data_IF_318201475845
#
_entry.id   IF_318201475845
#
_cell.length_a   1.000
_cell.length_b   1.000
_cell.length_c   1.000
_cell.angle_alpha   90.00
_cell.angle_beta   90.00
_cell.angle_gamma   90.00
#
_symmetry.space_group_name_H-M   'P 1'
#
loop_
_entity.id
_entity.type
_entity.pdbx_description
1 polymer ?
#
# COMPACT_ATOMS: atom_id res chain seq x y z
N UNK A 1 8.74 -6.92 6.08
CA UNK A 1 8.21 -6.23 6.14
C UNK A 1 8.05 -5.26 7.36
N UNK A 2 8.05 -4.20 7.66
CA UNK A 2 8.00 -3.40 8.61
C UNK A 2 7.03 -3.08 9.41
N UNK A 3 6.70 -2.81 10.78
CA UNK A 3 5.18 -2.09 11.08
C UNK A 3 5.19 -0.39 10.39
N UNK A 4 4.24 0.12 10.46
CA UNK A 4 4.50 1.13 10.04
C UNK A 4 4.71 2.02 11.47
N UNK A 5 4.29 2.13 12.57
CA UNK A 5 5.03 2.59 13.48
C UNK A 5 5.77 1.47 14.32
N UNK A 6 7.33 1.49 13.81
CA UNK A 6 8.44 0.40 14.10
C UNK A 6 9.37 1.95 15.08
N UNK A 7 9.34 1.88 16.64
CA UNK A 7 10.40 2.56 17.01
C UNK A 7 11.35 2.38 17.01
N UNK A 8 11.67 1.11 16.50
CA UNK A 8 13.17 0.64 16.65
C UNK A 8 13.64 -0.38 15.52
N UNK A 9 15.13 -0.03 14.86
CA UNK A 9 15.70 -0.76 13.83
C UNK A 9 15.71 -2.14 14.38
N UNK A 10 14.91 -2.94 13.74
CA UNK A 10 14.64 -4.49 13.66
C UNK A 10 13.30 -4.91 14.05
N UNK A 11 12.52 -4.08 14.34
CA UNK A 11 10.69 -4.65 14.56
C UNK A 11 10.70 -5.67 12.68
N UNK A 12 10.13 -6.41 13.06
CA UNK A 12 9.62 -7.54 11.62
C UNK A 12 8.92 -7.53 11.78
N UNK A 13 7.70 -8.08 10.69
CA UNK A 13 6.36 -8.72 10.67
C UNK A 13 6.32 -9.53 9.74
N UNK A 14 5.12 -10.34 9.83
CA UNK A 14 5.01 -11.57 9.06
C UNK A 14 3.72 -11.24 8.47
N UNK A 15 3.40 -11.15 7.56
CA UNK A 15 2.09 -11.08 7.29
C UNK A 15 1.85 -12.20 6.23
N UNK A 16 0.20 -12.70 6.75
CA UNK A 16 -0.77 -14.10 5.88
C UNK A 16 -2.25 -13.54 5.94
N UNK A 17 -2.67 -13.83 4.72
CA UNK A 17 -4.15 -13.32 4.54
C UNK A 17 -4.21 -13.35 3.31
N UNK A 18 -5.51 -13.03 2.40
CA UNK A 18 -6.14 -13.00 1.22
C UNK A 18 -5.94 -11.50 0.90
N UNK A 19 -5.55 -10.90 -0.27
CA UNK A 19 -5.65 -9.51 -0.56
C UNK A 19 -6.81 -10.06 -2.55
N UNK A 20 -7.66 -9.33 -2.23
CA UNK A 20 -8.01 -9.30 -3.79
C UNK A 20 -7.44 -7.89 -4.78
N UNK A 21 -7.38 -8.51 -5.73
CA UNK A 21 -6.41 -7.60 -6.81
C UNK A 21 -7.36 -7.68 -7.97
N UNK A 22 -7.76 -6.53 -8.75
CA UNK A 22 -7.69 -6.26 -9.99
C UNK A 22 -6.78 -5.29 -10.75
N UNK A 23 -6.91 -6.11 -12.07
CA UNK A 23 -6.58 -5.40 -13.17
C UNK A 23 -6.45 -5.09 -14.24
N UNK A 24 -7.02 -3.61 -14.71
CA UNK A 24 -7.72 -3.38 -16.02
C UNK A 24 -6.73 -3.04 -16.86
N UNK A 25 -6.47 -3.97 -18.22
CA UNK A 25 -5.69 -2.71 -18.69
C UNK A 25 -6.51 -2.52 -20.24
N UNK A 26 -5.55 -1.67 -20.89
CA UNK A 26 -6.52 -1.43 -22.19
C UNK A 26 -5.75 -0.08 -23.13
N UNK A 27 -5.76 -0.51 -24.61
CA UNK A 27 -5.06 0.52 -25.75
C UNK A 27 -6.23 -0.02 -26.58
N UNK A 28 -6.43 1.47 -26.81
CA UNK A 28 -7.22 1.65 -27.83
C UNK A 28 -6.53 1.70 -29.22
N UNK A 29 -7.56 1.70 -30.54
CA UNK A 29 -7.04 1.63 -31.82
C UNK A 29 -5.91 3.01 -31.96
N UNK A 30 -6.42 3.82 -31.40
CA UNK A 30 -5.54 5.12 -31.69
C UNK A 30 -4.31 5.07 -30.76
N UNK A 31 -3.34 3.75 -30.15
CA UNK A 31 -2.12 3.32 -29.34
C UNK A 31 -3.09 4.30 -28.00
N UNK A 32 -3.22 4.94 -27.33
CA UNK A 32 -3.51 5.31 -26.30
C UNK A 32 -3.78 4.00 -24.98
N UNK A 33 -3.02 4.03 -23.87
CA UNK A 33 -2.88 3.25 -22.79
C UNK A 33 -3.81 3.58 -21.55
N UNK A 34 -4.44 2.52 -21.12
CA UNK A 34 -4.97 2.41 -19.81
C UNK A 34 -4.68 1.66 -18.70
N UNK A 35 -4.28 2.19 -17.68
CA UNK A 35 -4.34 1.16 -16.93
C UNK A 35 -5.28 1.00 -15.06
N UNK A 36 -5.61 1.03 -14.65
CA UNK A 36 -6.36 0.47 -13.28
C UNK A 36 -5.85 -0.65 -12.64
N UNK A 37 -5.72 -0.49 -11.51
CA UNK A 37 -5.10 -1.53 -10.44
C UNK A 37 -5.50 -0.83 -8.79
N UNK A 38 -6.46 -2.03 -8.28
CA UNK A 38 -6.82 -1.74 -7.18
C UNK A 38 -6.20 -3.36 -6.14
N UNK A 39 -5.88 -2.77 -4.88
CA UNK A 39 -5.64 -3.83 -4.13
C UNK A 39 -6.26 -3.86 -2.91
N UNK A 40 -7.52 -4.56 -2.20
CA UNK A 40 -7.70 -4.64 -0.86
C UNK A 40 -7.78 -5.83 -0.24
N UNK A 41 -7.68 -5.67 1.01
CA UNK A 41 -7.54 -7.17 2.16
C UNK A 41 -7.46 -6.54 3.30
N UNK A 42 -7.47 -7.61 4.32
CA UNK A 42 -7.54 -8.06 5.42
C UNK A 42 -6.26 -9.02 5.69
N UNK A 43 -5.39 -8.41 6.57
CA UNK A 43 -3.95 -9.44 6.85
C UNK A 43 -3.89 -9.51 8.50
N UNK A 44 -3.53 -10.67 8.01
CA UNK A 44 -2.90 -11.31 9.97
C UNK A 44 -0.90 -10.35 9.89
N UNK A 45 -0.87 -9.63 10.84
CA UNK A 45 0.29 -9.48 11.14
C UNK A 45 0.79 -9.94 12.17
N UNK A 46 1.94 -11.15 12.28
CA UNK A 46 2.66 -11.33 13.17
C UNK A 46 4.11 -10.67 13.26
N UNK A 47 4.44 -9.96 14.59
CA UNK A 47 5.56 -9.72 15.24
C UNK A 47 6.82 -10.87 14.68
N UNK A 48 7.73 -10.68 14.44
CA UNK A 48 8.75 -12.13 14.11
C UNK A 48 10.33 -11.22 14.79
N UNK A 49 11.07 -11.96 15.00
CA UNK A 49 12.72 -12.30 15.37
C UNK A 49 13.33 -12.55 13.80
N UNK A 50 13.65 -11.07 13.37
CA UNK A 50 14.68 -11.56 12.04
C UNK A 50 15.02 -12.42 11.66
N UNK A 51 15.84 -12.48 13.07
CA UNK A 51 17.45 -13.79 12.94
C UNK A 51 16.96 -15.28 12.52
N UNK A 52 15.45 -15.63 13.60
CA UNK A 52 15.06 -17.11 13.42
C UNK A 52 13.65 -17.23 12.59
N UNK A 53 13.03 -16.10 12.70
CA UNK A 53 11.57 -16.24 12.03
C UNK A 53 10.44 -16.48 13.41
N UNK A 54 10.91 -16.59 14.07
CA UNK A 54 9.68 -17.00 14.97
C UNK A 54 9.04 -16.01 15.55
N UNK A 55 7.62 -16.15 15.97
CA UNK A 55 7.13 -14.83 16.50
C UNK A 55 6.90 -14.20 17.82
N UNK A 56 7.63 -13.14 18.02
CA UNK A 56 7.82 -12.54 19.16
C UNK A 56 6.71 -11.92 19.81
N UNK A 57 5.59 -11.50 19.68
CA UNK A 57 4.49 -11.34 20.16
C UNK A 57 2.71 -11.86 19.43
N UNK A 58 2.49 -11.11 20.09
CA UNK A 58 0.31 -11.61 18.95
C UNK A 58 0.33 -11.42 18.11
N UNK A 59 -0.38 -12.11 17.54
CA UNK A 59 -0.80 -11.42 16.16
C UNK A 59 -2.07 -10.98 16.38
N UNK A 60 -1.81 -9.47 15.11
CA UNK A 60 -2.85 -8.62 14.77
C UNK A 60 -3.64 -8.72 13.70
N UNK A 61 -4.77 -8.01 13.59
CA UNK A 61 -5.32 -7.76 11.87
C UNK A 61 -4.35 -6.42 11.24
N UNK A 62 -4.21 -6.44 10.10
CA UNK A 62 -3.82 -5.29 9.23
C UNK A 62 -4.68 -5.18 8.03
N UNK A 63 -5.22 -3.82 7.38
CA UNK A 63 -5.42 -3.68 6.50
C UNK A 63 -4.75 -3.02 5.38
N UNK A 64 -5.10 -3.56 4.27
CA UNK A 64 -4.37 -3.03 3.43
C UNK A 64 -5.50 -2.18 2.18
N UNK A 65 -5.04 -1.10 1.28
CA UNK A 65 -5.83 -0.49 0.38
C UNK A 65 -4.67 0.15 -1.01
N UNK A 66 -5.33 -0.28 -1.43
CA UNK A 66 -4.25 0.25 -3.06
C UNK A 66 -5.05 0.72 -4.00
N UNK A 67 -4.78 1.83 -4.64
CA UNK A 67 -5.51 2.31 -6.45
C UNK A 67 -4.66 2.74 -6.94
N UNK A 68 -4.15 2.69 -7.85
CA UNK A 68 -2.98 2.94 -9.21
C UNK A 68 -3.81 3.37 -10.55
N UNK A 69 -3.64 4.24 -10.78
CA UNK A 69 -4.40 4.90 -12.40
C UNK A 69 -2.96 5.18 -13.03
N UNK A 70 -2.86 4.56 -14.43
CA UNK A 70 -2.03 5.35 -15.66
C UNK A 70 -2.62 5.69 -16.54
N UNK A 71 -2.17 6.30 -17.62
CA UNK A 71 -2.49 7.08 -18.61
C UNK A 71 -1.45 7.08 -19.50
N UNK A 72 -1.53 6.88 -20.94
CA UNK A 72 -0.30 6.95 -22.17
C UNK A 72 -0.85 6.99 -23.75
N UNK A 73 -0.57 8.32 -23.39
CA UNK A 73 -1.39 8.84 -24.86
C UNK A 73 -0.59 9.69 -25.61
N UNK A 74 -0.68 10.32 -26.75
CA UNK A 74 -0.11 11.36 -27.60
C UNK A 74 0.53 13.09 -26.64
N UNK A 75 -0.53 13.19 -26.31
CA UNK A 75 -0.59 14.32 -24.92
C UNK A 75 0.54 14.10 -23.97
N UNK A 76 0.42 12.41 -23.60
CA UNK A 76 2.19 11.90 -23.39
C UNK A 76 1.27 11.11 -21.59
N UNK A 77 1.93 11.52 -20.62
CA UNK A 77 1.61 10.55 -19.62
C UNK A 77 1.22 11.07 -18.17
N UNK A 78 0.49 10.19 -17.92
CA UNK A 78 -0.29 10.48 -16.32
C UNK A 78 -0.31 9.32 -15.55
N UNK A 79 0.29 9.61 -14.23
CA UNK A 79 0.02 8.24 -13.33
C UNK A 79 -0.15 9.01 -11.74
N UNK A 80 -1.09 8.17 -11.47
CA UNK A 80 -1.89 8.45 -9.73
C UNK A 80 -1.52 7.37 -9.48
N UNK A 81 -1.83 7.06 -7.58
CA UNK A 81 -1.24 6.17 -6.96
C UNK A 81 -1.87 6.43 -5.54
N UNK A 82 -2.38 5.83 -5.33
CA UNK A 82 -3.30 5.48 -3.48
C UNK A 82 -3.28 4.56 -2.64
N UNK A 83 -2.46 4.79 -1.46
CA UNK A 83 -1.90 3.51 -0.81
C UNK A 83 -2.59 3.68 0.50
N UNK A 84 -3.26 2.70 0.94
CA UNK A 84 -3.17 3.07 2.76
C UNK A 84 -2.77 1.82 3.10
N UNK A 85 -2.38 1.85 4.43
CA UNK A 85 -2.21 0.42 5.25
C UNK A 85 -2.39 0.96 6.85
N UNK A 86 -3.10 0.13 7.31
CA UNK A 86 -3.54 0.48 8.76
C UNK A 86 -3.13 -1.49 9.88
N UNK A 87 -2.79 -0.67 10.97
CA UNK A 87 -2.34 -2.15 11.74
C UNK A 87 -3.15 -1.77 12.76
N UNK A 88 -4.23 -2.52 12.99
CA UNK A 88 -5.63 -3.16 14.78
C UNK A 88 -5.05 -3.96 15.22
N UNK A 89 -4.22 -3.62 16.09
CA UNK A 89 -4.09 -4.53 17.35
C UNK A 89 -5.70 -4.88 18.30
N UNK A 90 -5.69 -5.71 19.11
CA UNK A 90 -6.91 -6.26 19.94
C UNK A 90 -6.64 -5.32 20.86
N UNK A 91 -7.79 -4.79 21.32
CA UNK A 91 -7.90 -3.91 22.75
C UNK A 91 -7.74 -1.92 22.72
N UNK A 92 -6.93 -1.80 21.33
CA UNK A 92 -6.60 -0.54 21.54
C UNK A 92 -7.11 0.29 19.88
N UNK A 93 -6.98 0.95 19.86
CA UNK A 93 -7.06 2.05 18.38
C UNK A 93 -6.02 1.94 17.40
N UNK A 94 -6.13 2.22 16.22
CA UNK A 94 -4.82 1.85 15.10
C UNK A 94 -3.83 1.72 15.77
N UNK A 95 -2.44 0.45 15.72
CA UNK A 95 -1.20 1.25 16.26
C UNK A 95 -0.31 2.03 15.05
N UNK A 96 -0.28 1.69 14.20
CA UNK A 96 0.04 2.81 12.94
C UNK A 96 -0.69 2.95 11.88
N UNK A 97 -1.02 4.12 10.71
CA UNK A 97 -1.73 4.56 9.79
C UNK A 97 -0.73 5.15 8.71
N UNK A 98 -0.49 4.07 7.53
CA UNK A 98 0.59 4.70 6.37
C UNK A 98 -0.56 5.17 5.25
N UNK A 99 0.06 6.19 5.03
CA UNK A 99 -0.83 6.72 3.41
C UNK A 99 0.35 7.64 2.86
N UNK A 100 0.20 6.96 1.60
CA UNK A 100 0.80 7.54 0.03
C UNK A 100 0.29 7.89 -0.58
N UNK A 101 0.21 9.31 -1.17
CA UNK A 101 -0.53 9.47 -2.26
C UNK A 101 0.75 9.86 -3.67
N UNK A 102 0.87 9.59 -4.53
CA UNK A 102 1.17 10.42 -5.55
C UNK A 102 1.02 10.34 -7.16
N UNK A 103 0.97 11.53 -7.57
CA UNK A 103 0.54 12.11 -8.75
C UNK A 103 1.12 12.46 -9.65
N UNK A 104 1.91 12.48 -10.80
CA UNK A 104 2.73 13.02 -11.87
C UNK A 104 1.76 12.99 -13.25
N UNK A 105 2.05 13.74 -13.91
CA UNK A 105 1.53 13.82 -15.45
C UNK A 105 1.92 15.67 -15.93
N UNK A 106 0.75 15.57 -17.08
CA UNK A 106 0.89 16.50 -18.26
C UNK A 106 0.31 17.48 -17.45
N UNK A 107 0.66 18.82 -17.28
CA UNK A 107 -0.33 19.94 -17.10
C UNK A 107 -0.62 20.23 -15.42
N UNK A 108 0.15 19.57 -14.76
CA UNK A 108 0.16 19.57 -12.97
C UNK A 108 1.42 19.33 -12.51
N UNK A 109 1.19 20.15 -11.26
CA UNK A 109 2.34 20.01 -10.51
C UNK A 109 2.65 18.53 -9.93
N UNK A 110 3.64 17.82 -9.92
CA UNK A 110 3.76 16.57 -9.68
C UNK A 110 3.67 16.89 -7.84
N UNK A 111 2.90 15.18 -7.18
CA UNK A 111 2.91 15.90 -6.02
C UNK A 111 2.96 14.06 -5.29
N UNK A 112 4.10 14.38 -4.26
CA UNK A 112 4.39 13.31 -3.38
C UNK A 112 4.06 13.80 -1.89
N UNK A 113 3.23 12.85 -1.04
CA UNK A 113 2.56 12.95 -0.03
C UNK A 113 2.79 11.68 0.54
N UNK A 114 3.29 11.66 1.99
CA UNK A 114 3.48 10.04 3.30
C UNK A 114 3.24 10.80 4.09
N UNK A 115 2.13 10.30 4.58
CA UNK A 115 1.74 10.43 6.28
C UNK A 115 1.78 9.36 6.83
N UNK A 116 2.61 9.33 7.82
CA UNK A 116 2.29 8.15 9.08
C UNK A 116 1.91 9.06 10.25
N UNK A 117 0.97 7.96 10.50
CA UNK A 117 0.46 8.41 12.07
C UNK A 117 -0.06 7.67 13.12
N UNK A 118 1.40 7.70 13.50
CA UNK A 118 1.73 6.97 15.16
C UNK A 118 1.00 7.40 16.24
#
# INVERSE_FOLDING_TARGET
>A
PRPVCSPAPGDFVHLEGSVELTLSVGVSRSGNYRSRFSASGRIDVTPVNPVTGDPIGESYEGQVQEHHLGRISASGTFVESHVVQIELPPGSGNRGRLKIEWITGIGGTPRFTVTEDC
#
